data_IF_996085844099
#
_entry.id   IF_996085844099
#
_cell.length_a   1.000
_cell.length_b   1.000
_cell.length_c   1.000
_cell.angle_alpha   90.00
_cell.angle_beta   90.00
_cell.angle_gamma   90.00
#
_symmetry.space_group_name_H-M   'P 1'
#
loop_
_entity.id
_entity.type
_entity.pdbx_description
1 polymer ?
#
# COMPACT_ATOMS: atom_id res chain seq x y z
N UNK A 1 10.37 18.97 2.32
CA UNK A 1 8.72 18.15 2.41
C UNK A 1 8.62 17.37 0.87
N UNK A 2 8.68 16.20 0.74
CA UNK A 2 8.27 16.02 -0.78
C UNK A 2 7.06 15.85 -1.17
N UNK A 3 6.93 16.11 -2.12
CA UNK A 3 5.26 16.08 -3.03
C UNK A 3 5.81 14.62 -4.03
N UNK A 4 4.41 13.58 -3.76
CA UNK A 4 4.37 12.34 -4.19
C UNK A 4 3.33 12.34 -4.93
N UNK A 5 2.76 13.54 -5.29
CA UNK A 5 1.35 13.67 -6.25
C UNK A 5 1.22 13.03 -7.40
N UNK A 6 0.37 11.93 -7.71
CA UNK A 6 0.69 11.04 -8.84
C UNK A 6 1.87 9.56 -8.94
N UNK A 7 2.37 9.61 -7.78
CA UNK A 7 3.52 8.42 -7.36
C UNK A 7 2.20 7.27 -6.72
N UNK A 8 2.60 6.08 -6.97
CA UNK A 8 2.30 5.25 -6.20
C UNK A 8 2.79 4.22 -5.52
N UNK A 9 2.35 3.96 -4.58
CA UNK A 9 3.13 3.47 -3.72
C UNK A 9 2.74 1.84 -3.28
N UNK A 10 3.23 0.72 -3.03
CA UNK A 10 2.60 -0.58 -2.35
C UNK A 10 3.85 -0.78 -0.85
N UNK A 11 2.82 -0.76 -0.10
CA UNK A 11 3.29 -0.90 1.27
C UNK A 11 3.13 -2.41 2.16
N UNK A 12 4.16 -3.46 1.91
CA UNK A 12 3.77 -4.64 2.34
C UNK A 12 3.63 -4.51 4.07
N UNK A 13 3.36 -5.50 4.56
CA UNK A 13 3.06 -5.61 6.42
C UNK A 13 2.76 -4.41 6.64
N UNK A 14 1.59 -3.78 5.90
CA UNK A 14 1.38 -2.12 5.84
C UNK A 14 -0.47 -2.64 7.17
N UNK A 15 -0.74 -3.53 7.43
CA UNK A 15 -1.98 -3.43 8.45
C UNK A 15 -1.92 -3.22 9.39
N UNK A 16 -0.64 -2.77 9.90
CA UNK A 16 -0.28 -2.68 11.32
C UNK A 16 1.26 -2.10 11.91
N UNK A 17 1.12 -0.97 12.63
CA UNK A 17 3.06 -1.04 13.22
C UNK A 17 3.78 -0.45 12.00
N UNK A 18 5.20 -0.37 12.05
CA UNK A 18 5.80 0.37 11.02
C UNK A 18 5.61 0.59 9.56
N UNK A 19 4.91 -0.13 9.07
CA UNK A 19 4.33 -0.71 7.80
C UNK A 19 3.15 0.53 7.47
N UNK A 20 2.29 0.21 8.61
CA UNK A 20 0.97 0.89 8.75
C UNK A 20 1.60 3.12 8.98
N UNK A 21 2.97 2.72 9.28
CA UNK A 21 3.02 4.58 9.69
C UNK A 21 3.46 4.94 8.15
N UNK A 22 4.27 4.19 7.97
CA UNK A 22 5.35 4.23 6.21
C UNK A 22 3.95 4.79 5.43
N UNK A 23 2.65 3.41 5.32
CA UNK A 23 1.93 3.75 4.69
C UNK A 23 0.88 5.10 5.08
N UNK A 24 1.12 5.70 6.01
CA UNK A 24 0.42 6.83 6.43
C UNK A 24 0.89 7.96 6.07
N UNK A 25 2.32 8.04 6.18
CA UNK A 25 3.22 9.25 5.63
C UNK A 25 3.27 9.13 4.22
N UNK A 26 3.36 8.24 3.35
CA UNK A 26 3.21 8.16 2.14
C UNK A 26 1.79 8.66 1.43
N UNK A 27 0.74 8.63 1.91
CA UNK A 27 -0.57 8.96 1.66
C UNK A 27 -0.50 10.27 1.83
N UNK A 28 -0.11 11.02 3.12
CA UNK A 28 0.04 12.62 3.23
C UNK A 28 1.05 13.33 2.56
N UNK A 29 1.40 12.25 1.97
CA UNK A 29 2.73 13.10 0.80
C UNK A 29 2.34 13.57 -0.35
N UNK A 30 1.19 12.64 -0.80
CA UNK A 30 0.14 12.84 -1.77
C UNK A 30 0.16 11.59 -2.80
N UNK A 31 1.09 10.24 -2.15
CA UNK A 31 0.93 9.40 -2.96
C UNK A 31 -0.18 8.66 -2.99
N UNK A 32 -0.34 7.59 -3.97
CA UNK A 32 -1.76 6.53 -4.32
C UNK A 32 -1.26 5.51 -3.32
N UNK A 33 -1.68 4.74 -1.99
CA UNK A 33 -1.11 3.72 -1.34
C UNK A 33 -1.98 2.33 -1.73
N UNK A 34 -1.53 1.04 -2.23
CA UNK A 34 -1.78 -0.13 -1.17
C UNK A 34 -1.13 -0.27 -0.16
N UNK A 35 -2.10 -0.62 0.57
CA UNK A 35 -2.15 -1.21 1.80
C UNK A 35 -1.92 -2.91 1.68
N UNK A 36 -0.52 -3.70 1.48
CA UNK A 36 -0.34 -5.34 1.05
C UNK A 36 -0.11 -5.64 2.46
N UNK A 37 -0.97 -6.57 2.97
CA UNK A 37 -1.07 -7.74 3.65
C UNK A 37 -1.56 -8.95 3.54
N UNK A 38 -1.09 -10.12 4.48
CA UNK A 38 -2.06 -11.44 4.75
C UNK A 38 -3.27 -10.99 5.26
N UNK A 39 -3.14 -9.86 6.05
CA UNK A 39 -4.80 -9.52 7.01
C UNK A 39 -5.34 -8.97 5.91
N UNK A 40 -6.11 -9.19 5.43
CA UNK A 40 -7.35 -8.54 4.17
C UNK A 40 -8.09 -7.23 4.74
N UNK A 41 -8.26 -7.84 5.88
CA UNK A 41 -9.64 -7.07 6.89
C UNK A 41 -9.01 -5.79 7.73
N UNK A 42 -8.00 -5.98 7.83
CA UNK A 42 -6.74 -5.13 8.64
C UNK A 42 -6.13 -4.04 6.85
N UNK A 43 -5.53 -4.37 6.31
CA UNK A 43 -5.22 -4.21 5.19
C UNK A 43 -6.23 -2.82 4.46
N UNK A 44 -7.95 -3.48 4.63
CA UNK A 44 -8.61 -2.20 4.32
C UNK A 44 -9.14 -1.70 5.55
N UNK A 45 -8.87 -1.80 6.16
CA UNK A 45 -9.09 -0.60 7.43
C UNK A 45 -8.38 0.35 7.24
N UNK A 46 -6.64 0.00 7.30
CA UNK A 46 -6.16 1.12 6.66
C UNK A 46 -6.46 2.26 5.36
N UNK A 47 -6.49 0.92 4.55
CA UNK A 47 -6.86 1.73 3.43
C UNK A 47 -7.93 2.48 3.70
N UNK A 48 -8.96 2.56 4.18
CA UNK A 48 -10.27 3.51 4.71
C UNK A 48 -10.05 4.83 5.43
N UNK A 49 -8.63 4.51 6.32
CA UNK A 49 -8.49 5.40 7.23
C UNK A 49 -7.80 6.58 6.21
N UNK A 50 -6.95 6.09 5.22
CA UNK A 50 -6.28 6.75 4.52
C UNK A 50 -7.67 7.67 2.92
N UNK A 51 -8.88 7.14 2.58
CA UNK A 51 -9.73 7.36 2.18
C UNK A 51 -10.63 8.57 2.94
N UNK A 52 -10.64 7.99 3.89
CA UNK A 52 -11.07 9.05 5.50
C UNK A 52 -10.90 10.74 5.42
N UNK A 53 -9.33 10.60 5.27
CA UNK A 53 -8.23 11.73 5.41
C UNK A 53 -8.11 12.35 3.66
N UNK A 54 -9.08 11.94 2.79
CA UNK A 54 -8.81 12.37 1.16
C UNK A 54 -7.66 12.04 0.23
N UNK A 55 -7.11 10.83 0.84
CA UNK A 55 -5.96 10.45 0.21
C UNK A 55 -7.04 9.22 -0.76
N UNK A 56 -5.84 8.27 -1.14
CA UNK A 56 -6.08 7.50 -2.50
C UNK A 56 -5.26 6.07 -1.95
N UNK A 57 -6.34 5.35 -1.75
CA UNK A 57 -6.04 3.82 -0.72
C UNK A 57 -6.68 2.63 -1.36
N UNK A 58 -6.05 1.59 -1.76
CA UNK A 58 -6.21 0.17 -1.71
C UNK A 58 -5.85 -0.56 -0.69
N UNK A 59 -6.76 -1.65 -0.21
CA UNK A 59 -6.17 -2.80 0.12
C UNK A 59 -5.60 -3.94 -0.45
N UNK A 60 -5.09 -5.10 -0.49
CA UNK A 60 -4.62 -6.06 -1.62
C UNK A 60 -4.12 -7.09 -0.11
N UNK A 61 -4.76 -7.97 -0.44
CA UNK A 61 -4.12 -9.29 0.12
C UNK A 61 -2.48 -10.12 -0.19
N UNK A 62 -2.04 -10.16 0.09
CA UNK A 62 -0.38 -10.06 -0.36
C UNK A 62 0.56 -11.37 0.40
N UNK A 63 0.73 -12.53 0.18
CA UNK A 63 1.94 -13.62 0.89
C UNK A 63 2.82 -13.15 0.52
N UNK A 64 4.19 -12.45 1.11
CA UNK A 64 5.17 -11.62 0.18
C UNK A 64 5.93 -13.23 0.26
N UNK A 65 5.69 -14.14 0.81
CA UNK A 65 6.74 -15.21 0.81
C UNK A 65 5.98 -16.07 -0.84
N UNK A 66 5.55 -15.98 -1.37
CA UNK A 66 4.50 -16.25 -3.06
C UNK A 66 4.88 -14.98 -3.75
N UNK A 67 5.73 -15.44 -4.92
CA UNK A 67 6.75 -14.23 -5.95
C UNK A 67 4.86 -14.15 -6.45
N UNK A 68 3.96 -15.41 -7.11
CA UNK A 68 3.07 -15.17 -7.77
C UNK A 68 1.78 -14.23 -7.17
N UNK A 69 1.60 -14.10 -6.26
CA UNK A 69 0.74 -13.59 -5.40
C UNK A 69 1.43 -12.07 -4.63
N UNK A 70 2.86 -11.86 -4.81
CA UNK A 70 3.72 -10.88 -5.32
C UNK A 70 3.52 -9.61 -6.44
N UNK A 71 3.23 -10.60 -7.33
CA UNK A 71 3.30 -10.30 -8.90
C UNK A 71 1.80 -9.84 -9.31
N UNK A 72 1.15 -10.66 -9.11
CA UNK A 72 -0.69 -10.72 -8.84
C UNK A 72 -0.96 -9.37 -8.16
N UNK A 73 -0.73 -9.00 -6.67
CA UNK A 73 -0.72 -7.80 -5.84
C UNK A 73 -0.08 -6.57 -6.48
N UNK A 74 0.59 -6.54 -7.31
CA UNK A 74 1.64 -5.46 -8.12
C UNK A 74 0.92 -4.96 -8.94
N UNK A 75 0.37 -6.31 -9.64
CA UNK A 75 -0.47 -6.13 -11.25
C UNK A 75 -1.88 -5.15 -11.11
N UNK A 76 -2.51 -5.86 -10.03
CA UNK A 76 -3.57 -5.16 -9.14
C UNK A 76 -3.22 -3.52 -9.08
N UNK A 77 -2.49 -3.46 -8.45
CA UNK A 77 -2.17 -2.43 -8.28
C UNK A 77 -1.85 -1.18 -8.78
N UNK A 78 -1.26 -1.99 -10.32
CA UNK A 78 -0.95 -0.90 -11.79
C UNK A 78 -2.45 -0.84 -12.20
N UNK A 79 -3.21 -1.53 -12.13
CA UNK A 79 -4.59 -1.71 -12.79
C UNK A 79 -4.98 -0.77 -12.56
N UNK A 80 -4.92 -0.28 -11.15
CA UNK A 80 -5.65 0.52 -10.22
C UNK A 80 -5.29 1.81 -10.41
N UNK A 81 -4.23 2.44 -9.72
CA UNK A 81 -3.47 3.36 -10.13
C UNK A 81 -2.87 3.36 -11.36
N UNK A 82 -2.26 2.81 -12.57
CA UNK A 82 -1.59 3.20 -13.29
C UNK A 82 -0.60 2.77 -13.43
N UNK A 83 0.24 2.97 -12.39
CA UNK A 83 1.84 1.99 -12.15
C UNK A 83 1.97 1.96 -10.84
N UNK A 84 3.20 1.66 -10.71
CA UNK A 84 4.17 1.73 -9.16
C UNK A 84 5.33 1.97 -9.17
N UNK A 85 5.42 3.17 -8.71
CA UNK A 85 6.84 3.93 -8.70
C UNK A 85 7.82 3.50 -7.16
N UNK A 86 6.83 2.90 -6.33
CA UNK A 86 7.41 3.26 -4.87
C UNK A 86 7.25 1.41 -4.37
N UNK A 87 8.19 1.00 -3.66
CA UNK A 87 7.74 -0.74 -3.11
C UNK A 87 8.35 -0.75 -2.28
N UNK A 88 7.99 -0.33 -0.24
CA UNK A 88 8.60 -0.41 0.14
C UNK A 88 8.24 -2.01 1.35
N UNK A 89 9.18 -3.11 1.16
CA UNK A 89 8.99 -4.20 1.57
C UNK A 89 9.75 -4.32 3.09
N UNK A 90 8.30 -4.13 4.07
CA UNK A 90 8.25 -4.14 5.43
C UNK A 90 7.75 -5.21 5.85
N UNK A 91 7.25 -6.31 5.14
CA UNK A 91 6.60 -7.64 6.00
C UNK A 91 7.97 -8.41 5.85
N UNK A 92 8.11 -9.37 6.91
CA UNK A 92 9.16 -9.86 6.93
C UNK A 92 10.52 -9.66 8.27
N UNK A 93 10.44 -7.85 8.39
CA UNK A 93 11.52 -7.84 9.16
C UNK A 93 10.94 -7.57 10.58
#
# INVERSE_FOLDING_TARGET
>A
MSNLTGKTAVVTGAASGIGKEIALELAKAGAAVAIADLNQDGANAVAEQIKAAGGKAIGVAMDVTNEDAVNAGIDKVAAEFGSVDILVSNAGI
#
